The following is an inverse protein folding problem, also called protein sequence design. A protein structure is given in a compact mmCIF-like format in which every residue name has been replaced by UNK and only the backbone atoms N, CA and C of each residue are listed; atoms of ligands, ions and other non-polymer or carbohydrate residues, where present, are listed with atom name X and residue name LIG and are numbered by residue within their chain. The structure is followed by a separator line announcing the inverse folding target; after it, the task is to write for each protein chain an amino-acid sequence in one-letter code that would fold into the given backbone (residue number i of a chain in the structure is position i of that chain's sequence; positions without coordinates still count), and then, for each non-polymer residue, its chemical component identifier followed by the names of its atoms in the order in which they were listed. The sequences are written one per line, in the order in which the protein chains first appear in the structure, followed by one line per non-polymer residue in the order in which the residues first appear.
data_IF_376325410824
#
_entry.id   IF_376325410824
#
_cell.length_a   1.000
_cell.length_b   1.000
_cell.length_c   1.000
_cell.angle_alpha   90.00
_cell.angle_beta   90.00
_cell.angle_gamma   90.00
#
_symmetry.space_group_name_H-M   'P 1'
#
loop_
_entity.id
_entity.type
_entity.pdbx_description
1 polymer ?
#
# COMPACT_ATOMS: atom_id res chain seq x y z
N UNK A 1 1.62 -7.32 14.82
CA UNK A 1 1.25 -8.50 14.17
C UNK A 1 0.99 -8.72 13.32
N UNK A 2 -0.04 -7.97 12.71
CA UNK A 2 -0.55 -8.27 11.96
C UNK A 2 -0.08 -7.95 10.42
N UNK A 3 0.85 -7.80 10.00
CA UNK A 3 1.85 -7.40 8.99
C UNK A 3 2.76 -8.64 8.93
N UNK A 4 3.58 -9.46 9.84
CA UNK A 4 3.80 -10.59 9.98
C UNK A 4 2.91 -11.64 9.58
N UNK A 5 1.80 -11.55 9.98
CA UNK A 5 0.62 -12.60 9.84
C UNK A 5 0.42 -12.41 8.22
N UNK A 6 0.12 -11.29 7.80
CA UNK A 6 -0.14 -10.88 6.25
C UNK A 6 1.14 -11.89 5.39
N UNK A 7 2.60 -11.32 5.46
CA UNK A 7 3.47 -11.55 4.85
C UNK A 7 3.65 -13.02 4.90
N UNK A 8 3.44 -13.94 6.05
CA UNK A 8 3.62 -15.24 6.25
C UNK A 8 2.38 -16.18 5.09
N UNK A 9 1.29 -15.50 5.33
CA UNK A 9 0.26 -15.71 4.60
C UNK A 9 0.44 -15.95 3.11
N UNK A 10 0.38 -14.43 3.17
CA UNK A 10 0.79 -14.12 1.57
C UNK A 10 2.39 -14.98 0.94
N UNK A 11 3.34 -15.38 1.28
CA UNK A 11 4.37 -15.90 1.14
C UNK A 11 3.66 -17.84 1.20
N UNK A 12 2.60 -18.39 1.60
CA UNK A 12 2.52 -19.18 1.34
C UNK A 12 1.61 -19.43 0.65
N UNK A 13 0.54 -18.83 0.10
CA UNK A 13 -0.31 -18.68 -0.92
C UNK A 13 0.64 -18.16 -2.19
N UNK A 14 1.70 -17.36 -2.46
CA UNK A 14 1.71 -17.57 -3.41
C UNK A 14 3.03 -18.54 -3.96
N UNK A 15 3.61 -19.40 -2.93
CA UNK A 15 4.63 -20.34 -3.03
C UNK A 15 3.89 -21.22 -3.95
N UNK A 16 2.26 -21.64 -3.52
CA UNK A 16 1.69 -22.81 -4.85
C UNK A 16 0.88 -22.50 -6.16
N UNK A 17 1.23 -21.22 -6.18
CA UNK A 17 1.40 -21.11 -7.93
C UNK A 17 2.66 -21.45 -8.98
N UNK A 18 2.44 -22.16 -10.04
CA UNK A 18 3.20 -22.82 -10.45
C UNK A 18 4.25 -21.62 -10.92
N UNK A 19 3.75 -20.12 -11.42
CA UNK A 19 5.03 -19.38 -11.57
C UNK A 19 6.07 -19.03 -10.58
N UNK A 20 5.38 -19.28 -9.74
CA UNK A 20 6.70 -19.25 -8.45
C UNK A 20 7.23 -20.17 -7.26
N UNK A 21 6.92 -21.53 -8.32
CA UNK A 21 7.17 -22.70 -7.63
C UNK A 21 9.05 -22.71 -8.60
N UNK A 22 10.08 -22.41 -7.74
CA UNK A 22 11.27 -22.92 -8.62
C UNK A 22 11.93 -23.45 -7.86
N UNK A 23 12.75 -24.13 -8.37
CA UNK A 23 13.83 -25.28 -7.39
C UNK A 23 15.04 -24.10 -6.52
N UNK A 24 15.23 -24.24 -4.96
CA UNK A 24 15.74 -23.39 -4.27
C UNK A 24 17.47 -23.70 -5.21
N UNK A 25 18.09 -22.75 -5.69
CA UNK A 25 19.71 -22.23 -5.86
C UNK A 25 20.28 -22.99 -5.71
N UNK A 26 21.18 -23.67 -6.21
CA UNK A 26 22.03 -24.89 -5.80
C UNK A 26 22.76 -23.61 -4.40
N UNK A 27 23.11 -24.08 -3.14
CA UNK A 27 24.36 -22.91 -2.33
C UNK A 27 25.48 -23.83 -3.26
N UNK A 28 25.89 -22.93 -3.82
CA UNK A 28 27.19 -23.19 -3.73
C UNK A 28 27.64 -21.69 -3.43
N UNK A 29 28.49 -22.31 -1.72
CA UNK A 29 29.14 -21.70 -1.22
C UNK A 29 30.80 -21.55 -1.21
N UNK A 30 31.19 -20.79 -2.60
CA UNK A 30 32.58 -20.01 -2.47
C UNK A 30 32.33 -18.78 -1.95
N UNK A 31 32.98 -18.82 -0.42
CA UNK A 31 33.00 -18.15 0.69
C UNK A 31 34.08 -16.91 0.28
N UNK A 32 34.18 -15.66 -0.05
CA UNK A 32 34.93 -14.74 -0.49
C UNK A 32 35.89 -14.52 0.67
N UNK A 33 37.09 -14.38 0.87
CA UNK A 33 38.23 -14.34 1.93
C UNK A 33 37.44 -12.94 2.68
N UNK A 34 36.90 -12.71 3.69
CA UNK A 34 36.39 -11.95 4.89
C UNK A 34 37.53 -11.26 4.83
N UNK A 35 37.21 -10.05 4.08
CA UNK A 35 38.23 -8.49 4.61
C UNK A 35 37.65 -7.56 5.64
N UNK A 36 38.33 -7.63 6.65
CA UNK A 36 37.51 -6.20 7.57
C UNK A 36 37.62 -4.64 6.54
N UNK A 37 36.08 -4.36 6.67
CA UNK A 37 36.21 -3.24 5.63
C UNK A 37 36.35 -1.87 6.29
N UNK A 38 37.47 -1.30 5.39
CA UNK A 38 38.12 -0.17 5.96
C UNK A 38 36.78 1.36 6.56
N UNK A 39 36.90 1.40 7.26
CA UNK A 39 36.32 2.76 7.54
C UNK A 39 36.02 4.33 6.54
N UNK A 40 37.06 4.43 5.92
CA UNK A 40 36.84 5.50 4.54
C UNK A 40 35.75 4.49 3.54
N UNK A 41 36.19 3.21 2.92
CA UNK A 41 35.20 2.59 2.64
C UNK A 41 33.74 2.33 2.71
N UNK A 42 33.37 2.41 4.05
CA UNK A 42 31.89 2.63 4.75
C UNK A 42 31.04 3.25 4.67
N UNK A 43 32.38 4.84 5.17
CA UNK A 43 31.43 5.88 4.99
C UNK A 43 31.13 6.66 3.67
N UNK A 44 31.96 6.04 3.01
CA UNK A 44 31.81 6.61 1.15
C UNK A 44 30.95 6.01 0.70
N UNK A 45 30.56 4.58 0.47
CA UNK A 45 29.44 3.81 0.54
C UNK A 45 27.76 4.16 1.49
N UNK A 46 28.30 4.70 2.04
CA UNK A 46 27.15 5.22 3.43
C UNK A 46 26.29 6.57 2.85
N UNK A 47 27.43 6.71 2.69
CA UNK A 47 27.35 8.78 1.84
C UNK A 47 26.33 8.60 0.59
N UNK A 48 27.29 7.67 -0.47
CA UNK A 48 26.82 7.35 -1.71
C UNK A 48 25.55 7.28 -1.66
N UNK A 49 24.93 5.74 -1.03
CA UNK A 49 23.90 5.26 -1.12
C UNK A 49 22.51 6.53 -0.41
N UNK A 50 22.87 7.12 0.78
CA UNK A 50 22.24 8.10 1.72
C UNK A 50 22.03 9.14 0.81
N UNK A 51 23.23 9.89 0.43
CA UNK A 51 22.80 10.97 -0.64
C UNK A 51 21.87 10.72 -1.73
N UNK A 52 21.95 9.45 -2.70
CA UNK A 52 21.26 9.37 -3.38
C UNK A 52 19.43 8.96 -3.44
N UNK A 53 19.47 8.58 -2.06
CA UNK A 53 18.17 8.01 -1.54
C UNK A 53 17.33 9.01 -1.29
N UNK A 54 17.95 10.64 -0.53
CA UNK A 54 17.69 11.65 0.19
C UNK A 54 17.36 12.43 -1.28
N UNK A 55 18.11 12.76 -2.01
CA UNK A 55 17.68 13.55 -3.56
C UNK A 55 16.58 12.97 -3.98
N UNK A 56 16.29 11.43 -4.63
CA UNK A 56 15.46 10.58 -5.01
C UNK A 56 14.40 10.85 -4.31
N UNK A 57 13.95 10.48 -3.02
CA UNK A 57 13.09 10.86 -1.84
C UNK A 57 12.40 11.98 -1.83
N UNK A 58 13.51 12.97 -1.56
CA UNK A 58 12.85 14.59 -1.61
C UNK A 58 12.27 14.78 -3.02
N UNK A 59 12.98 14.80 -4.11
CA UNK A 59 12.35 15.46 -5.32
C UNK A 59 10.67 14.54 -5.70
N UNK A 60 10.56 13.67 -4.87
CA UNK A 60 9.19 12.85 -4.84
C UNK A 60 8.40 13.33 -3.97
N UNK A 61 8.84 13.52 -3.17
CA UNK A 61 8.26 14.35 -1.85
C UNK A 61 7.48 15.66 -2.24
N UNK A 62 8.46 16.52 -2.21
CA UNK A 62 8.28 17.59 -3.21
C UNK A 62 7.11 18.42 -4.03
N UNK A 63 7.40 17.22 -5.29
CA UNK A 63 6.77 17.02 -6.14
C UNK A 63 5.10 16.76 -6.11
N UNK A 64 5.29 15.71 -4.79
CA UNK A 64 3.61 15.18 -4.60
C UNK A 64 3.51 16.05 -3.25
N UNK A 65 4.10 17.08 -2.63
CA UNK A 65 3.60 18.20 -1.89
C UNK A 65 2.92 19.08 -2.68
N UNK A 66 3.50 20.07 -3.81
CA UNK A 66 3.14 20.60 -4.47
C UNK A 66 1.89 20.26 -5.15
N UNK A 67 1.72 18.93 -5.62
CA UNK A 67 0.50 18.70 -6.32
C UNK A 67 -0.65 18.76 -5.68
N UNK A 68 -0.56 17.96 -4.25
CA UNK A 68 -1.40 17.93 -3.32
C UNK A 68 -1.97 18.88 -2.92
N UNK A 69 -1.20 20.07 -2.67
CA UNK A 69 -1.30 21.69 -2.85
C UNK A 69 -2.05 22.32 -3.32
N UNK A 70 -2.12 21.57 -4.35
CA UNK A 70 -2.45 22.14 -5.92
C UNK A 70 -3.68 21.77 -6.49
N UNK A 71 -3.84 20.78 -5.71
CA UNK A 71 -4.93 20.00 -6.32
C UNK A 71 -6.19 20.09 -5.06
N UNK A 72 -5.76 20.56 -3.60
CA UNK A 72 -6.74 21.01 -2.88
C UNK A 72 -7.41 22.17 -2.65
N UNK A 73 -6.55 22.92 -3.42
CA UNK A 73 -6.83 24.52 -3.19
C UNK A 73 -7.11 24.92 -4.66
N UNK A 74 -7.27 24.38 -5.01
CA UNK A 74 -8.06 24.67 -6.71
C UNK A 74 -8.92 23.87 -7.42
N UNK A 75 -10.17 24.54 -7.35
CA UNK A 75 -11.48 23.58 -8.31
C UNK A 75 -12.23 24.40 -8.90
N UNK A 76 -13.34 23.76 -8.72
CA UNK A 76 -14.54 24.66 -9.51
C UNK A 76 -15.47 25.14 -8.37
N UNK A 77 -16.13 26.21 -8.37
CA UNK A 77 -16.84 27.42 -7.28
C UNK A 77 -17.71 28.00 -8.63
N UNK A 78 -18.74 28.18 -8.21
CA UNK A 78 -19.81 28.97 -8.92
C UNK A 78 -19.69 29.02 -10.68
N UNK A 79 -18.87 27.79 -10.77
CA UNK A 79 -18.99 27.68 -12.59
C UNK A 79 -17.21 27.84 -13.34
N UNK A 80 -16.69 28.92 -12.08
CA UNK A 80 -15.41 29.24 -12.75
C UNK A 80 -14.42 28.47 -12.09
N UNK A 81 -13.15 28.40 -12.67
CA UNK A 81 -12.33 27.46 -12.04
C UNK A 81 -11.23 28.49 -11.43
N UNK A 82 -11.41 28.42 -9.91
CA UNK A 82 -10.70 29.49 -8.93
C UNK A 82 -10.05 28.98 -7.86
N UNK A 83 -8.98 29.51 -6.83
CA UNK A 83 -8.90 28.47 -5.49
C UNK A 83 -10.08 28.96 -5.12
N UNK A 84 -10.55 27.75 -4.28
CA UNK A 84 -11.49 27.16 -3.41
C UNK A 84 -11.62 27.73 -2.08
N UNK A 85 -12.58 28.30 -1.84
CA UNK A 85 -12.94 28.61 -0.13
C UNK A 85 -13.12 27.64 0.29
N UNK A 86 -13.72 26.04 0.18
CA UNK A 86 -14.10 24.90 0.55
C UNK A 86 -13.79 23.98 0.03
N UNK A 87 -12.47 22.66 0.64
CA UNK A 87 -11.87 21.68 0.21
C UNK A 87 -13.19 20.25 -0.71
N UNK A 88 -14.14 20.33 0.18
CA UNK A 88 -15.30 19.83 -0.98
C UNK A 88 -15.22 20.35 -2.21
N UNK A 89 -15.05 21.41 -2.86
CA UNK A 89 -15.64 22.01 -4.27
C UNK A 89 -14.07 21.52 -5.02
N UNK A 90 -12.66 21.39 -4.06
CA UNK A 90 -11.33 21.32 -4.77
C UNK A 90 -11.78 19.44 -5.71
N UNK A 91 -10.31 20.02 -6.72
CA UNK A 91 -10.14 18.86 -7.91
C UNK A 91 -9.69 17.28 -7.26
N UNK A 92 -9.37 17.45 -6.01
CA UNK A 92 -9.02 16.48 -5.10
C UNK A 92 -10.61 15.39 -4.51
N UNK A 93 -11.46 16.69 -3.77
CA UNK A 93 -12.53 16.03 -3.78
C UNK A 93 -13.40 15.68 -4.80
N UNK A 94 -13.35 16.13 -5.91
CA UNK A 94 -14.32 15.21 -6.89
C UNK A 94 -13.43 13.92 -7.30
N UNK A 95 -12.21 14.08 -7.49
CA UNK A 95 -11.13 12.86 -7.53
C UNK A 95 -11.87 11.59 -6.52
N UNK A 96 -11.47 12.13 -5.11
CA UNK A 96 -12.10 11.33 -4.14
C UNK A 96 -12.99 11.04 -4.10
N UNK A 97 -13.86 11.71 -4.89
CA UNK A 97 -15.65 11.42 -4.64
C UNK A 97 -15.94 9.99 -6.14
N UNK A 98 -15.31 9.61 -6.82
CA UNK A 98 -15.05 9.62 -7.97
C UNK A 98 -14.74 8.20 -7.12
N UNK A 99 -13.48 7.70 -6.44
CA UNK A 99 -13.05 6.77 -6.23
C UNK A 99 -13.84 6.18 -4.73
N UNK A 100 -14.15 6.95 -4.09
CA UNK A 100 -14.87 6.35 -2.52
C UNK A 100 -15.50 5.41 -2.36
N UNK A 101 -16.63 5.40 -3.71
CA UNK A 101 -17.58 3.75 -3.78
C UNK A 101 -16.86 2.74 -4.08
N UNK A 102 -15.59 2.42 -4.65
CA UNK A 102 -14.39 1.37 -4.09
C UNK A 102 -14.34 0.81 -2.69
N UNK A 103 -13.64 2.20 -2.40
CA UNK A 103 -13.68 2.13 -0.31
C UNK A 103 -15.19 1.96 0.52
N UNK A 104 -16.10 1.91 0.07
CA UNK A 104 -17.53 1.30 0.97
C UNK A 104 -17.59 -0.16 1.24
N UNK A 105 -17.00 -1.06 0.17
CA UNK A 105 -17.01 -2.39 0.77
C UNK A 105 -16.47 -2.64 2.18
N UNK A 106 -14.72 -2.23 2.19
CA UNK A 106 -14.03 -2.04 3.23
C UNK A 106 -14.04 -0.94 4.92
N UNK A 107 -15.17 0.07 4.95
CA UNK A 107 -15.97 0.68 5.62
C UNK A 107 -15.06 2.06 5.58
N UNK A 108 -14.51 2.55 4.75
CA UNK A 108 -14.12 3.62 4.48
C UNK A 108 -14.24 4.40 3.16
N UNK A 109 -15.49 4.47 2.84
CA UNK A 109 -15.83 5.37 1.81
C UNK A 109 -16.68 6.66 1.53
N UNK A 110 -15.60 7.29 2.39
CA UNK A 110 -16.12 8.59 2.11
C UNK A 110 -14.57 9.37 0.95
N UNK A 111 -15.11 10.37 0.42
CA UNK A 111 -13.83 11.19 -0.44
C UNK A 111 -12.70 11.12 0.22
N UNK A 112 -12.84 11.78 1.61
CA UNK A 112 -11.78 12.57 2.29
C UNK A 112 -10.67 11.06 2.68
N UNK A 113 -11.71 9.79 3.27
CA UNK A 113 -10.75 8.58 3.46
C UNK A 113 -10.06 8.23 1.99
N UNK A 114 -10.68 7.97 0.88
CA UNK A 114 -10.26 7.99 -0.38
C UNK A 114 -9.51 8.48 -0.50
N UNK A 115 -8.96 10.28 -0.81
CA UNK A 115 -8.03 10.74 -0.67
C UNK A 115 -6.74 10.29 0.05
N UNK A 116 -6.98 10.19 1.68
CA UNK A 116 -5.83 10.27 2.26
C UNK A 116 -5.19 8.42 2.38
N UNK A 117 -6.01 7.52 1.27
CA UNK A 117 -5.70 6.33 1.43
C UNK A 117 -4.56 6.29 0.35
N UNK A 118 -5.04 7.14 -0.91
CA UNK A 118 -3.90 7.84 -2.57
C UNK A 118 -2.78 8.51 -1.69
N UNK A 119 -2.85 9.15 -0.59
CA UNK A 119 -1.81 10.33 -0.04
C UNK A 119 -0.79 9.01 0.27
N UNK A 120 -1.57 8.01 0.68
CA UNK A 120 -0.72 6.97 2.28
C UNK A 120 0.66 6.54 0.60
N UNK A 121 0.18 6.13 -1.08
CA UNK A 121 0.89 5.34 -1.61
C UNK A 121 2.02 6.28 -2.45
N UNK A 122 1.54 7.98 -1.86
CA UNK A 122 3.18 8.68 -2.24
C UNK A 122 3.88 9.00 -0.95
N UNK A 123 3.52 8.85 0.24
CA UNK A 123 4.19 8.71 1.01
C UNK A 123 3.51 8.30 2.79
N UNK A 124 3.13 7.16 3.55
CA UNK A 124 2.18 6.99 4.29
C UNK A 124 2.50 7.90 5.80
N UNK A 125 3.65 8.46 5.93
CA UNK A 125 3.85 9.00 6.82
C UNK A 125 2.95 10.10 6.86
N UNK A 126 2.69 10.68 5.38
CA UNK A 126 1.95 11.92 5.01
C UNK A 126 0.29 11.71 5.50
N UNK A 127 -0.17 10.63 5.43
CA UNK A 127 -1.74 10.68 5.65
C UNK A 127 -2.27 11.14 6.75
N UNK A 128 -1.77 11.30 8.07
CA UNK A 128 -2.27 12.07 9.05
C UNK A 128 -2.11 13.52 8.67
N UNK A 129 -1.28 14.17 8.06
CA UNK A 129 -1.01 15.42 8.03
C UNK A 129 -1.88 15.52 6.61
N UNK A 130 -2.47 14.50 5.77
CA UNK A 130 -3.40 14.83 5.00
C UNK A 130 -4.87 15.50 5.37
N UNK A 131 -5.35 14.15 6.20
CA UNK A 131 -6.23 14.13 7.23
C UNK A 131 -6.76 15.50 8.07
N UNK A 132 -5.25 15.90 8.44
CA UNK A 132 -5.45 17.32 8.89
C UNK A 132 -5.67 18.70 8.36
N UNK A 133 -5.36 18.65 7.17
CA UNK A 133 -5.99 19.29 5.77
C UNK A 133 -7.00 18.96 5.44
N UNK A 134 -7.83 17.98 5.21
CA UNK A 134 -9.15 17.67 5.33
C UNK A 134 -10.26 18.28 5.92
N UNK A 135 -9.69 18.26 7.47
CA UNK A 135 -10.45 18.57 8.36
C UNK A 135 -10.60 20.24 8.48
N UNK A 136 -9.73 21.07 7.59
CA UNK A 136 -9.24 22.19 7.90
C UNK A 136 -8.50 22.75 9.69
N UNK A 137 -7.87 21.54 9.86
CA UNK A 137 -7.21 22.14 10.58
C UNK A 137 -5.92 22.93 10.78
N UNK A 138 -6.10 24.39 11.64
CA UNK A 138 -5.17 25.27 11.09
C UNK A 138 -3.85 24.98 11.99
N UNK A 139 -2.65 24.31 11.60
CA UNK A 139 -1.24 24.17 11.81
C UNK A 139 -0.83 22.99 11.49
N UNK A 140 0.33 22.16 12.39
CA UNK A 140 1.03 21.07 12.05
C UNK A 140 -0.14 19.51 12.79
N UNK A 141 -0.62 18.73 12.58
CA UNK A 141 -0.64 17.92 13.37
C UNK A 141 -0.11 17.09 14.12
N UNK A 142 0.01 16.71 15.03
CA UNK A 142 1.13 15.96 15.56
C UNK A 142 0.91 14.28 14.97
N UNK A 143 1.97 13.83 15.36
CA UNK A 143 2.14 12.14 14.64
C UNK A 143 0.99 11.41 15.46
N UNK A 144 0.12 11.63 16.30
CA UNK A 144 -0.26 10.78 16.84
C UNK A 144 -2.29 10.60 16.27
N UNK A 145 -2.61 12.40 15.45
CA UNK A 145 -3.53 13.15 14.94
C UNK A 145 -4.53 13.34 16.08
N UNK A 146 -3.85 13.60 17.43
CA UNK A 146 -5.24 13.92 18.56
C UNK A 146 -5.82 15.27 18.05
N UNK A 147 -5.97 16.31 17.27
CA UNK A 147 -6.22 17.24 17.43
C UNK A 147 -7.44 17.22 16.51
N UNK A 148 -7.38 16.20 15.71
CA UNK A 148 -8.47 15.92 14.30
C UNK A 148 -9.57 14.65 14.83
N UNK A 149 -9.52 14.22 16.22
CA UNK A 149 -10.24 12.95 16.69
C UNK A 149 -11.57 13.13 16.78
N UNK A 150 -11.66 14.29 17.32
CA UNK A 150 -13.41 14.69 16.93
C UNK A 150 -13.54 14.25 15.73
N UNK A 151 -13.36 15.10 14.68
CA UNK A 151 -13.55 14.73 12.78
C UNK A 151 -13.65 13.46 12.39
N UNK A 152 -12.50 12.78 13.22
CA UNK A 152 -12.10 11.35 12.72
C UNK A 152 -13.24 10.63 13.16
N UNK A 153 -13.47 10.50 14.34
CA UNK A 153 -14.48 9.93 15.06
C UNK A 153 -16.10 10.08 14.09
N UNK A 154 -16.17 11.43 13.62
CA UNK A 154 -17.17 11.54 13.09
C UNK A 154 -17.61 10.76 11.59
N UNK A 155 -16.37 10.47 11.18
CA UNK A 155 -16.46 9.80 9.65
C UNK A 155 -15.92 8.54 9.99
N UNK A 156 -15.49 7.65 11.00
CA UNK A 156 -15.07 6.52 11.00
C UNK A 156 -16.02 6.04 11.86
N UNK A 157 -16.03 4.47 11.87
CA UNK A 157 -16.65 3.88 13.28
C UNK A 157 -14.82 2.99 13.34
N UNK A 158 -15.09 2.57 14.73
CA UNK A 158 -13.73 2.04 15.33
C UNK A 158 -13.25 1.02 14.28
N UNK A 159 -14.11 0.25 13.96
CA UNK A 159 -13.78 -1.29 12.99
C UNK A 159 -13.75 -0.18 11.59
N UNK A 160 -14.38 0.75 11.08
CA UNK A 160 -13.60 1.40 9.70
C UNK A 160 -12.15 1.48 9.85
N UNK A 161 -11.89 2.44 11.16
CA UNK A 161 -10.53 3.04 11.63
C UNK A 161 -9.29 2.12 11.47
N UNK A 162 -9.96 0.78 11.88
CA UNK A 162 -8.65 -0.12 11.71
C UNK A 162 -8.92 -0.83 10.69
N UNK A 163 -9.91 -0.66 9.83
CA UNK A 163 -9.62 -1.62 8.83
C UNK A 163 -8.70 -0.65 7.41
N UNK A 164 -8.85 0.74 7.43
CA UNK A 164 -8.28 1.67 6.92
C UNK A 164 -7.05 1.93 7.27
N UNK A 165 -6.29 1.73 8.59
CA UNK A 165 -4.94 1.15 9.10
C UNK A 165 -4.52 -0.14 8.63
N UNK A 166 -5.41 -0.96 8.67
CA UNK A 166 -4.61 -2.42 7.47
C UNK A 166 -4.69 -2.21 6.39
N UNK A 167 -5.79 -1.65 5.84
CA UNK A 167 -5.21 -1.14 4.69
C UNK A 167 -3.91 -0.66 3.67
N UNK A 168 -3.50 0.67 5.06
CA UNK A 168 -2.22 1.88 4.69
C UNK A 168 -1.45 0.89 4.60
N UNK A 169 -1.62 -0.11 5.70
CA UNK A 169 -0.31 -0.89 6.22
C UNK A 169 0.40 -2.19 5.28
N UNK A 170 -0.80 -2.91 4.56
CA UNK A 170 -0.50 -3.71 3.38
C UNK A 170 -0.53 -3.09 2.16
N UNK A 171 -1.31 -2.31 1.73
CA UNK A 171 -1.00 -1.43 0.45
C UNK A 171 0.27 -1.80 0.08
N UNK A 172 0.57 -1.40 -1.26
CA UNK A 172 1.35 -0.88 -2.11
C UNK A 172 2.28 0.10 -1.19
N UNK A 173 4.04 0.30 -1.05
CA UNK A 173 5.14 0.70 -0.12
C UNK A 173 4.70 2.27 -1.00
N UNK A 174 5.36 3.30 -0.42
CA UNK A 174 5.47 4.41 -1.13
C UNK A 174 6.11 4.78 -2.70
N UNK A 175 5.97 5.61 -3.87
CA UNK A 175 6.33 5.62 -4.85
C UNK A 175 8.49 5.14 -5.17
N UNK A 176 8.92 5.64 -3.72
CA UNK A 176 10.15 5.21 -3.73
C UNK A 176 10.39 4.22 -3.73
N UNK A 177 10.05 3.23 -2.63
CA UNK A 177 10.01 1.65 -2.54
C UNK A 177 9.56 1.00 -3.92
N UNK A 178 8.36 1.48 -4.49
CA UNK A 178 7.57 1.10 -5.58
C UNK A 178 8.98 1.08 -7.07
N UNK A 179 9.94 2.02 -6.76
CA UNK A 179 11.27 2.23 -8.06
C UNK A 179 12.26 1.57 -7.60
N UNK A 180 12.32 1.71 -5.83
CA UNK A 180 13.52 0.33 -5.43
C UNK A 180 12.94 -1.36 -6.19
N UNK A 181 11.73 -1.79 -6.21
CA UNK A 181 10.53 -2.96 -6.54
C UNK A 181 11.35 -3.06 -8.10
N UNK A 182 10.61 -1.99 -8.59
CA UNK A 182 11.07 -2.07 -10.06
C UNK A 182 12.68 -2.29 -10.16
N UNK A 183 13.43 -1.71 -9.78
CA UNK A 183 15.03 -1.87 -10.43
C UNK A 183 15.36 -2.75 -9.74
N UNK A 184 15.00 -3.61 -8.56
CA UNK A 184 15.28 -5.07 -8.49
C UNK A 184 14.63 -6.67 -9.28
N UNK A 185 13.09 -6.55 -9.69
CA UNK A 185 12.62 -7.13 -10.48
C UNK A 185 13.28 -6.80 -11.69
N UNK A 186 13.67 -5.49 -12.30
CA UNK A 186 14.04 -5.71 -13.68
C UNK A 186 13.18 -5.81 -14.89
N UNK A 187 11.77 -6.04 -14.35
CA UNK A 187 10.60 -6.09 -15.24
C UNK A 187 9.48 -5.56 -15.16
N UNK A 188 9.06 -4.43 -15.64
CA UNK A 188 7.93 -4.07 -15.48
C UNK A 188 6.68 -4.69 -15.40
N UNK A 189 6.38 -5.80 -15.98
CA UNK A 189 5.12 -6.21 -16.10
C UNK A 189 5.02 -7.06 -14.21
N UNK A 190 5.91 -7.77 -14.16
CA UNK A 190 6.30 -8.08 -12.82
C UNK A 190 6.38 -7.28 -11.77
N UNK A 191 6.68 -6.09 -11.99
CA UNK A 191 7.13 -5.17 -10.65
C UNK A 191 4.89 -3.99 -10.62
N UNK A 192 4.47 -4.48 -12.10
CA UNK A 192 3.27 -4.00 -11.68
C UNK A 192 2.02 -5.32 -11.57
N UNK A 193 2.61 -6.34 -11.85
CA UNK A 193 1.85 -7.65 -10.96
C UNK A 193 2.02 -7.34 -9.23
N UNK A 194 3.10 -7.37 -8.86
CA UNK A 194 3.17 -7.05 -7.86
C UNK A 194 2.93 -6.26 -6.90
N UNK A 195 2.93 -5.10 -7.64
CA UNK A 195 2.35 -3.72 -6.71
C UNK A 195 0.30 -4.11 -6.78
N UNK A 196 -0.19 -4.35 -7.71
CA UNK A 196 -1.32 -4.63 -7.79
C UNK A 196 -1.59 -5.94 -7.34
N UNK A 197 -0.90 -6.94 -6.49
CA UNK A 197 -1.09 -7.77 -5.58
C UNK A 197 -1.53 -7.32 -4.21
N UNK A 198 0.02 -6.67 -4.16
CA UNK A 198 -0.17 -5.69 -2.51
C UNK A 198 -1.87 -4.96 -2.42
N UNK A 199 -1.82 -4.14 -3.65
CA UNK A 199 -3.31 -3.53 -3.37
C UNK A 199 -4.44 -4.36 -3.44
N UNK A 200 -4.50 -5.17 -4.14
CA UNK A 200 -5.89 -6.72 -4.09
C UNK A 200 -5.49 -7.21 -2.59
N UNK A 201 -4.93 -7.22 -2.28
CA UNK A 201 -4.62 -8.01 -1.02
C UNK A 201 -4.81 -7.42 0.51
N UNK A 202 -4.76 -5.93 0.40
CA UNK A 202 -5.12 -5.40 1.40
C UNK A 202 -6.18 -4.67 1.26
N UNK A 203 -6.63 -4.67 0.51
CA UNK A 203 -8.59 -4.51 -0.32
C UNK A 203 -8.75 -5.97 0.22
N UNK A 204 -8.50 -6.80 0.13
CA UNK A 204 -9.67 -8.01 0.79
C UNK A 204 -9.20 -8.32 2.17
N UNK A 205 -8.10 -8.02 2.50
CA UNK A 205 -7.61 -7.92 4.20
C UNK A 205 -8.60 -6.98 5.11
N UNK A 206 -8.71 -5.50 4.55
CA UNK A 206 -9.37 -4.62 4.97
C UNK A 206 -11.00 -4.73 4.81
N UNK A 207 -11.34 -5.43 4.01
CA UNK A 207 -12.72 -5.65 4.00
C UNK A 207 -12.91 -6.54 4.76
N UNK A 208 -12.37 -8.29 5.05
CA UNK A 208 -12.69 -9.00 5.90
C UNK A 208 -12.48 -8.21 7.32
N UNK A 209 -11.83 -7.44 7.70
CA UNK A 209 -11.70 -6.45 9.13
C UNK A 209 -12.80 -5.94 9.08
N UNK A 210 -13.42 -5.53 8.22
CA UNK A 210 -14.27 -4.22 7.93
C UNK A 210 -15.55 -5.52 8.16
N UNK A 211 -15.90 -5.96 7.55
CA UNK A 211 -17.66 -6.53 7.72
C UNK A 211 -17.80 -7.65 8.54
N UNK A 212 -16.48 -8.56 8.72
CA UNK A 212 -16.72 -9.45 10.02
C UNK A 212 -16.71 -8.59 11.80
N UNK A 213 -14.97 -7.88 11.50
CA UNK A 213 -15.15 -6.99 12.95
C UNK A 213 -16.38 -6.18 13.02
N UNK A 214 -17.04 -5.35 12.24
CA UNK A 214 -18.47 -4.79 12.22
C UNK A 214 -19.62 -5.95 12.56
N UNK A 215 -19.51 -7.12 12.46
CA UNK A 215 -20.86 -8.03 12.52
C UNK A 215 -20.51 -8.42 14.21
N UNK A 216 -19.51 -8.88 14.49
CA UNK A 216 -18.54 -8.87 16.11
C UNK A 216 -19.13 -7.77 16.94
N UNK A 217 -18.62 -6.16 16.75
CA UNK A 217 -19.20 -5.50 17.01
C UNK A 217 -20.27 -4.86 17.18
N UNK A 218 -21.54 -5.06 16.35
CA UNK A 218 -22.79 -4.90 16.36
C UNK A 218 -22.84 -4.15 15.21
N UNK A 219 -22.14 -3.09 14.79
CA UNK A 219 -21.72 -1.76 14.08
C UNK A 219 -22.45 -1.92 12.59
N UNK A 220 -22.32 -3.85 12.16
CA UNK A 220 -22.92 -3.68 10.79
C UNK A 220 -24.06 -4.98 10.84
N UNK A 221 -25.28 -4.77 10.03
CA UNK A 221 -26.35 -6.09 9.97
C UNK A 221 -25.39 -7.04 9.21
N UNK A 222 -25.86 -8.36 8.83
CA UNK A 222 -25.63 -9.19 7.85
C UNK A 222 -26.12 -8.84 6.65
N UNK A 223 -25.11 -8.09 5.52
CA UNK A 223 -25.48 -8.19 4.27
C UNK A 223 -24.66 -8.51 2.93
N UNK A 224 -24.57 -7.74 1.93
CA UNK A 224 -23.71 -8.13 0.83
C UNK A 224 -22.79 -7.85 0.96
N UNK A 225 -22.12 -7.25 1.66
CA UNK A 225 -20.41 -6.79 2.03
C UNK A 225 -20.24 -7.93 3.22
N UNK A 226 -21.03 -8.61 3.53
CA UNK A 226 -20.47 -9.75 4.82
C UNK A 226 -20.42 -11.04 3.98
N UNK A 227 -21.68 -11.30 3.01
CA UNK A 227 -21.26 -12.53 1.87
C UNK A 227 -20.08 -12.35 1.30
N UNK A 228 -19.71 -11.11 0.76
CA UNK A 228 -17.97 -10.65 -0.06
C UNK A 228 -17.29 -11.19 0.70
N UNK A 229 -17.10 -10.88 2.32
CA UNK A 229 -15.87 -11.06 2.97
C UNK A 229 -15.99 -12.46 3.11
N UNK A 230 -16.94 -13.03 3.23
CA UNK A 230 -17.17 -14.70 3.55
C UNK A 230 -16.33 -15.56 2.30
N UNK A 231 -16.65 -14.90 0.83
CA UNK A 231 -16.33 -15.14 -0.36
C UNK A 231 -14.55 -15.04 -0.33
N UNK A 232 -14.19 -14.27 0.75
CA UNK A 232 -12.47 -13.93 0.12
C UNK A 232 -11.98 -14.44 1.72
N UNK A 233 -12.93 -14.94 2.68
CA UNK A 233 -12.22 -15.71 3.61
C UNK A 233 -12.14 -17.16 3.23
N UNK A 234 -12.82 -18.02 2.15
CA UNK A 234 -13.16 -19.05 1.93
C UNK A 234 -12.19 -19.17 0.43
N UNK A 235 -12.11 -18.24 0.05
CA UNK A 235 -10.85 -18.32 -0.98
C UNK A 235 -9.48 -17.94 -0.58
N UNK A 236 -9.00 -17.34 0.57
CA UNK A 236 -7.33 -17.36 1.40
C UNK A 236 -7.26 -19.01 1.60
N UNK A 237 -8.73 -19.23 2.76
CA UNK A 237 -8.27 -20.75 3.15
C UNK A 237 -8.16 -21.74 2.22
N UNK A 238 -9.00 -22.02 0.96
CA UNK A 238 -8.79 -22.39 -0.23
C UNK A 238 -7.58 -22.43 -1.14
N UNK A 239 -6.84 -21.38 -1.14
CA UNK A 239 -5.64 -21.03 -1.18
C UNK A 239 -4.05 -21.77 -0.67
N UNK A 240 -4.46 -21.50 0.75
CA UNK A 240 -3.87 -21.99 2.04
C UNK A 240 -3.61 -23.51 1.54
N UNK A 241 -4.52 -24.39 1.69
CA UNK A 241 -4.92 -25.81 1.61
C UNK A 241 -4.96 -26.25 0.08
N UNK A 242 -4.97 -25.68 -1.16
CA UNK A 242 -4.53 -26.16 -2.11
C UNK A 242 -2.61 -26.71 -2.31
N UNK A 243 -2.88 -27.59 -2.80
CA UNK A 243 -1.62 -28.60 -2.81
C UNK A 243 -0.43 -27.71 -3.86
N UNK A 244 1.22 -27.18 -3.60
CA UNK A 244 1.14 -26.97 -4.57
C UNK A 244 1.79 -27.50 -5.57
N UNK A 245 1.84 -26.68 -6.80
CA UNK A 245 2.22 -27.06 -7.69
C UNK A 245 3.62 -27.69 -8.06
N UNK A 246 3.91 -29.13 -8.48
CA UNK A 246 4.99 -29.81 -8.44
C UNK A 246 5.93 -28.81 -9.44
N UNK A 247 6.94 -28.57 -8.82
CA UNK A 247 8.20 -28.09 -9.86
C UNK A 247 8.44 -28.41 -10.94
N UNK A 248 8.41 -28.43 -12.28
CA UNK A 248 9.02 -28.98 -13.53
C UNK A 248 10.30 -29.25 -13.68
N UNK A 249 10.82 -30.08 -12.86
CA UNK A 249 12.75 -29.92 -12.67
C UNK A 249 13.54 -29.45 -14.27
N UNK A 250 12.36 -29.33 -15.85
CA UNK A 250 13.18 -29.55 -16.77
C UNK A 250 12.81 -27.98 -17.39
N UNK A 251 11.97 -27.59 -16.77
CA UNK A 251 11.94 -25.74 -17.37
C UNK A 251 13.05 -24.88 -16.45
N UNK A 252 13.42 -25.06 -15.04
CA UNK A 252 14.49 -24.33 -14.68
C UNK A 252 15.66 -24.34 -15.50
N UNK A 253 16.39 -25.99 -15.88
CA UNK A 253 17.48 -25.79 -16.97
C UNK A 253 17.23 -25.00 -18.84
N UNK A 254 15.98 -24.72 -19.11
CA UNK A 254 15.44 -24.29 -20.07
C UNK A 254 15.28 -22.96 -20.14
N UNK A 255 15.50 -22.49 -18.87
CA UNK A 255 15.13 -20.66 -18.48
C UNK A 255 16.99 -19.99 -18.78
N UNK A 256 17.76 -21.22 -17.66
CA UNK A 256 19.05 -20.64 -17.81
C UNK A 256 20.03 -21.23 -19.14
N UNK A 257 19.14 -21.90 -20.13
CA UNK A 257 19.47 -21.80 -21.54
C UNK A 257 19.65 -20.23 -22.62
N UNK A 258 18.15 -19.90 -22.09
CA UNK A 258 17.47 -18.82 -22.92
C UNK A 258 18.11 -17.49 -22.52
N UNK A 259 19.06 -17.37 -21.19
CA UNK A 259 19.40 -15.83 -20.71
C UNK A 259 20.94 -16.09 -20.76
N UNK A 260 21.49 -17.03 -21.31
CA UNK A 260 22.51 -17.48 -22.14
C UNK A 260 23.17 -17.35 -23.22
N UNK A 261 22.34 -16.87 -24.07
CA UNK A 261 22.40 -16.33 -25.68
C UNK A 261 22.05 -15.32 -25.55
#
# INVERSE_FOLDING_TARGET
VLGVLSIIISGIMLKKFKIFTGDPAPFVMELPAYHVPTAGNVFRSMWERGSSFIKKAGTIILLSTIFMWFTLGYGWEGGAFCAVSDIDNSIMARIGSVIAPIFTLPGFGTWKSAVAAISGLVAKENVVATFGQLYHFVGEVAEDGSEIWSELAADFTQVGAYAFMAFNLLCAPCFAAMGAIKREMNNGKWTALAIGYMCAYAYVVSTIIYQIGGLITGELTFGIGTVVAIVFIALIIFLLVRKPAKADSTDGLRRMSVDAN
#
